data_IF_371740829794
#
_entry.id   IF_371740829794
#
_cell.length_a   1.000
_cell.length_b   1.000
_cell.length_c   1.000
_cell.angle_alpha   90.00
_cell.angle_beta   90.00
_cell.angle_gamma   90.00
#
_symmetry.space_group_name_H-M   'P 1'
#
loop_
_entity.id
_entity.type
_entity.pdbx_description
1 polymer ?
#
# COMPACT_ATOMS: atom_id res chain seq x y z
N UNK A 1 -22.60 2.80 2.83
CA UNK A 1 -21.68 2.90 2.22
C UNK A 1 -20.31 3.59 2.70
N UNK A 2 -19.15 3.47 2.80
CA UNK A 2 -18.24 4.36 3.55
C UNK A 2 -18.31 5.39 2.43
N UNK A 3 -18.04 6.44 3.14
CA UNK A 3 -17.70 8.23 2.28
C UNK A 3 -15.90 8.15 1.61
N UNK A 4 -16.00 8.14 0.80
CA UNK A 4 -14.82 8.18 -0.19
C UNK A 4 -14.59 9.55 -0.61
N UNK A 5 -13.70 10.18 -0.80
CA UNK A 5 -13.17 11.05 -0.91
C UNK A 5 -12.17 11.07 -2.62
N UNK A 6 -11.80 11.29 -3.58
CA UNK A 6 -11.28 11.11 -4.40
C UNK A 6 -10.36 12.79 -4.87
N UNK A 7 -8.63 12.65 -4.73
CA UNK A 7 -7.82 13.94 -4.78
C UNK A 7 -7.22 13.85 -5.97
N UNK A 8 -6.96 14.64 -6.95
CA UNK A 8 -5.88 14.39 -8.30
C UNK A 8 -5.22 16.02 -8.07
N UNK A 9 -4.19 15.71 -8.48
CA UNK A 9 -3.49 17.29 -8.47
C UNK A 9 -4.12 18.57 -9.31
N UNK A 10 -4.91 18.10 -10.47
CA UNK A 10 -5.25 19.32 -10.80
C UNK A 10 -6.27 18.82 -11.84
N UNK A 11 -7.41 19.57 -12.66
CA UNK A 11 -8.67 19.35 -13.17
C UNK A 11 -8.11 17.91 -14.45
N UNK A 12 -8.60 17.31 -14.40
CA UNK A 12 -8.12 16.25 -15.76
C UNK A 12 -9.46 15.83 -16.52
N UNK A 13 -9.13 15.16 -17.48
CA UNK A 13 -10.19 14.45 -18.23
C UNK A 13 -10.71 13.04 -17.71
N UNK A 14 -9.95 12.74 -16.75
CA UNK A 14 -9.94 11.20 -16.66
C UNK A 14 -11.48 10.89 -16.11
N UNK A 15 -12.53 10.33 -16.36
CA UNK A 15 -13.37 9.83 -15.56
C UNK A 15 -13.24 8.41 -14.72
N UNK A 16 -13.09 8.71 -13.20
CA UNK A 16 -12.91 8.24 -12.40
C UNK A 16 -13.88 7.33 -12.38
N UNK A 17 -15.20 7.08 -12.50
CA UNK A 17 -16.32 6.59 -11.98
C UNK A 17 -16.11 4.88 -13.34
N UNK A 18 -15.52 5.79 -14.86
CA UNK A 18 -15.10 4.76 -15.60
C UNK A 18 -13.86 3.72 -15.17
N UNK A 19 -13.21 4.32 -14.97
CA UNK A 19 -11.75 3.96 -14.41
C UNK A 19 -11.94 2.69 -13.05
N UNK A 20 -12.73 2.88 -11.89
CA UNK A 20 -13.15 2.67 -10.86
C UNK A 20 -14.00 1.38 -11.35
N UNK A 21 -14.82 1.50 -12.19
CA UNK A 21 -15.69 0.46 -12.76
C UNK A 21 -17.46 0.60 -11.83
N UNK A 22 -17.27 2.00 -12.09
CA UNK A 22 -18.38 2.48 -10.71
C UNK A 22 -18.49 1.71 -9.86
N UNK A 23 -17.16 0.79 -8.74
CA UNK A 23 -17.36 -0.01 -8.10
C UNK A 23 -18.26 1.11 -6.59
N UNK A 24 -17.18 2.46 -6.08
CA UNK A 24 -17.77 3.51 -5.24
C UNK A 24 -18.35 4.53 -5.96
N UNK A 25 -18.82 5.73 -4.87
CA UNK A 25 -19.32 6.46 -5.41
C UNK A 25 -18.08 7.56 -4.64
N UNK A 26 -17.98 8.37 -4.79
CA UNK A 26 -16.46 9.55 -4.27
C UNK A 26 -17.05 11.15 -4.23
N UNK A 27 -16.22 11.81 -3.81
CA UNK A 27 -16.64 13.50 -3.59
C UNK A 27 -15.08 13.78 -4.39
N UNK A 28 -15.14 14.46 -5.44
CA UNK A 28 -13.85 14.63 -6.17
C UNK A 28 -13.49 15.83 -5.94
N UNK A 29 -11.99 15.82 -5.13
CA UNK A 29 -11.31 17.47 -5.22
C UNK A 29 -10.35 17.47 -6.56
N UNK A 30 -9.74 18.35 -6.42
CA UNK A 30 -8.01 18.79 -6.92
C UNK A 30 -7.01 19.45 -6.26
N UNK A 31 -5.49 19.34 -6.00
CA UNK A 31 -5.27 20.13 -5.27
C UNK A 31 -4.97 21.71 -5.91
N UNK A 32 -5.24 22.08 -7.38
CA UNK A 32 -4.81 23.28 -7.63
C UNK A 32 -6.08 22.88 -8.69
N UNK A 33 -7.30 24.07 -8.37
CA UNK A 33 -7.79 24.49 -9.64
C UNK A 33 -7.79 25.10 -10.91
N UNK A 34 -6.73 25.39 -11.44
CA UNK A 34 -5.59 25.63 -12.28
C UNK A 34 -5.18 24.45 -12.86
N UNK A 35 -5.97 24.18 -14.48
CA UNK A 35 -5.41 23.25 -15.32
C UNK A 35 -4.39 23.38 -15.93
N UNK A 36 -4.23 25.02 -16.32
CA UNK A 36 -3.08 25.43 -17.48
C UNK A 36 -1.31 25.17 -16.27
N UNK A 37 -1.15 24.77 -14.99
CA UNK A 37 -0.19 24.90 -14.74
C UNK A 37 0.58 23.81 -15.30
N UNK A 38 1.99 23.93 -15.45
CA UNK A 38 2.67 22.97 -16.15
C UNK A 38 3.05 21.78 -14.44
N UNK A 39 3.55 22.42 -14.07
CA UNK A 39 4.18 21.74 -12.68
C UNK A 39 3.12 22.22 -11.49
N UNK A 40 2.29 21.67 -10.31
CA UNK A 40 1.58 22.06 -8.78
C UNK A 40 2.75 22.38 -7.87
N UNK A 41 3.06 23.05 -7.19
CA UNK A 41 3.61 23.94 -6.70
C UNK A 41 2.90 23.80 -5.30
N UNK A 42 3.15 23.87 -4.11
CA UNK A 42 2.74 23.78 -2.73
C UNK A 42 1.78 24.69 -2.55
N UNK A 43 2.15 26.10 -3.07
CA UNK A 43 2.16 27.23 -2.81
C UNK A 43 0.61 27.87 -4.01
N UNK A 44 0.51 26.93 -4.97
CA UNK A 44 -0.58 26.95 -6.17
C UNK A 44 -1.76 25.96 -5.29
N UNK A 45 -1.26 25.11 -4.28
CA UNK A 45 -2.99 24.48 -3.84
C UNK A 45 -3.35 25.17 -2.87
N UNK A 46 -4.81 25.07 -3.30
CA UNK A 46 -6.32 25.70 -3.18
C UNK A 46 -7.28 24.61 -2.56
N UNK A 47 -6.71 23.90 -2.25
CA UNK A 47 -7.72 22.52 -1.75
C UNK A 47 -8.42 22.76 -0.47
N UNK A 48 -9.47 22.93 -0.30
CA UNK A 48 -10.39 22.93 0.90
C UNK A 48 -11.18 21.28 1.10
N UNK A 49 -10.62 20.75 1.92
CA UNK A 49 -11.21 19.59 2.02
C UNK A 49 -10.79 18.73 3.72
N UNK A 50 -12.11 18.79 4.90
CA UNK A 50 -11.68 17.81 5.94
C UNK A 50 -11.56 16.35 5.50
N UNK A 51 -10.92 16.07 5.42
CA UNK A 51 -10.49 14.66 5.37
C UNK A 51 -10.99 13.70 6.57
N UNK A 52 -11.08 14.14 7.35
CA UNK A 52 -11.77 13.16 8.82
C UNK A 52 -13.52 13.26 8.40
N UNK A 53 -13.83 13.59 8.01
CA UNK A 53 -15.39 13.75 6.95
C UNK A 53 -15.49 12.54 6.82
N UNK A 54 -14.38 11.91 5.79
CA UNK A 54 -14.15 10.88 4.85
C UNK A 54 -13.46 9.52 5.51
N UNK A 55 -14.29 8.42 5.10
CA UNK A 55 -13.72 6.74 5.52
C UNK A 55 -12.48 6.44 4.83
N UNK A 56 -12.22 6.91 3.83
CA UNK A 56 -11.42 6.67 2.46
C UNK A 56 -10.99 7.72 2.04
N UNK A 57 -9.56 8.21 1.64
CA UNK A 57 -9.16 8.97 0.56
C UNK A 57 -8.10 8.85 -0.40
N UNK A 58 -8.62 8.58 -1.81
CA UNK A 58 -8.06 7.89 -2.87
C UNK A 58 -7.25 9.18 -3.35
N UNK A 59 -5.77 8.98 -3.42
CA UNK A 59 -5.00 9.91 -3.92
C UNK A 59 -4.19 9.95 -5.20
N UNK A 60 -4.68 10.44 -5.81
CA UNK A 60 -4.19 10.49 -7.17
C UNK A 60 -2.80 10.79 -8.14
N UNK A 61 -1.67 10.10 -8.34
CA UNK A 61 -0.25 10.88 -8.37
C UNK A 61 0.17 11.14 -7.24
N UNK A 62 1.74 11.43 -7.82
CA UNK A 62 2.70 12.00 -6.61
C UNK A 62 2.41 12.70 -6.00
N UNK A 63 1.91 13.93 -6.35
CA UNK A 63 1.35 14.98 -5.30
C UNK A 63 0.51 15.47 -4.76
N UNK A 64 -0.51 14.29 -5.30
CA UNK A 64 -1.29 14.44 -4.04
C UNK A 64 -0.83 13.43 -2.57
N UNK A 65 -0.44 12.35 -3.17
CA UNK A 65 0.15 11.82 -2.33
C UNK A 65 1.34 12.24 -1.50
N UNK A 66 2.20 13.22 -1.98
CA UNK A 66 2.92 14.13 -0.62
C UNK A 66 2.75 15.20 -0.18
N UNK A 67 1.13 15.61 -0.77
CA UNK A 67 0.44 16.75 -0.21
C UNK A 67 0.17 16.35 0.85
N UNK A 68 -0.64 15.05 1.63
CA UNK A 68 -1.35 14.77 2.43
C UNK A 68 -0.18 13.61 3.28
N UNK A 69 0.62 13.09 2.59
CA UNK A 69 1.50 12.22 3.77
C UNK A 69 3.02 12.89 3.16
N UNK A 70 4.27 12.13 3.63
CA UNK A 70 5.51 12.13 3.91
C UNK A 70 6.09 11.83 2.51
N UNK A 71 5.12 10.76 1.56
CA UNK A 71 5.88 10.03 0.67
C UNK A 71 5.92 10.20 -0.27
N UNK A 72 7.36 10.07 -1.29
CA UNK A 72 7.18 10.86 -1.95
C UNK A 72 6.98 9.98 -3.94
N UNK A 73 6.77 8.30 -3.65
CA UNK A 73 6.60 7.70 -4.44
C UNK A 73 5.29 6.47 -4.55
N UNK A 74 4.36 7.40 -5.67
CA UNK A 74 3.27 7.20 -5.39
C UNK A 74 3.14 5.60 -6.36
N UNK A 75 3.80 4.96 -7.18
CA UNK A 75 4.53 3.80 -7.68
C UNK A 75 4.60 2.68 -6.67
N UNK A 76 5.42 2.65 -5.69
CA UNK A 76 5.65 2.14 -4.52
C UNK A 76 4.42 1.21 -3.67
N UNK A 77 3.97 2.34 -3.29
CA UNK A 77 2.52 2.66 -2.43
C UNK A 77 1.30 2.61 -3.19
N UNK A 78 1.05 2.66 -4.59
CA UNK A 78 0.00 2.33 -5.39
C UNK A 78 -0.77 1.49 -4.52
N UNK A 79 -2.02 1.17 -4.83
CA UNK A 79 -3.32 0.19 -4.26
C UNK A 79 -2.69 -0.18 -2.78
N UNK A 80 -1.64 0.32 -2.01
CA UNK A 80 -1.73 -0.17 -0.74
C UNK A 80 -1.55 1.25 0.36
N UNK A 81 -2.56 0.66 1.76
CA UNK A 81 -2.77 1.57 2.66
C UNK A 81 -1.96 2.22 3.36
N UNK A 82 -1.95 3.50 3.45
CA UNK A 82 -1.02 4.78 3.86
C UNK A 82 -1.44 5.34 5.32
N UNK A 83 -0.95 5.06 6.05
CA UNK A 83 -1.62 5.60 7.58
C UNK A 83 -2.69 5.01 7.59
N UNK A 84 -3.81 5.26 8.22
CA UNK A 84 -5.64 5.20 8.72
C UNK A 84 -6.47 4.92 7.40
N UNK A 85 -6.13 5.77 6.50
CA UNK A 85 -7.49 6.03 5.11
C UNK A 85 -6.62 6.37 3.79
N UNK A 86 -5.55 6.50 3.30
CA UNK A 86 -4.79 7.71 2.60
C UNK A 86 -4.95 6.11 1.73
N UNK A 87 -5.44 5.86 0.30
CA UNK A 87 -5.58 5.03 -0.75
C UNK A 87 -4.58 4.94 -2.17
N UNK A 88 -3.08 5.97 -2.17
CA UNK A 88 -2.53 6.19 -3.17
C UNK A 88 -2.55 5.35 -4.38
N UNK A 89 -2.96 6.48 -5.64
CA UNK A 89 -2.83 5.28 -6.92
C UNK A 89 -1.90 6.03 -8.03
N UNK A 90 -1.30 5.30 -9.47
CA UNK A 90 -0.70 6.44 -10.16
C UNK A 90 -2.15 6.84 -10.99
N UNK A 91 -1.98 7.87 -11.70
CA UNK A 91 -2.40 8.50 -12.61
C UNK A 91 -3.21 8.13 -13.82
N UNK A 92 -4.30 7.58 -13.99
CA UNK A 92 -4.22 6.45 -15.50
C UNK A 92 -3.84 7.36 -16.53
N UNK A 93 -3.62 8.49 -16.81
CA UNK A 93 -3.36 9.14 -17.79
C UNK A 93 -1.94 8.75 -18.04
N UNK A 94 -1.25 8.52 -17.14
CA UNK A 94 0.08 7.85 -17.52
C UNK A 94 0.58 6.63 -18.89
N UNK A 95 -0.86 6.03 -18.14
CA UNK A 95 -1.16 4.17 -19.32
C UNK A 95 -0.21 5.30 -20.72
N UNK A 96 -1.23 5.88 -21.12
CA UNK A 96 -0.90 6.39 -22.91
C UNK A 96 0.61 6.51 -22.96
N UNK A 97 1.81 7.07 -22.01
CA UNK A 97 3.06 7.34 -21.94
C UNK A 97 3.32 6.01 -21.69
N UNK A 98 3.41 5.39 -20.59
CA UNK A 98 4.04 4.12 -19.86
C UNK A 98 2.96 2.87 -19.88
N UNK A 99 2.80 2.44 -20.78
CA UNK A 99 1.72 0.59 -21.11
C UNK A 99 2.06 0.03 -19.78
N UNK A 100 3.44 0.00 -19.62
CA UNK A 100 3.93 -1.18 -18.79
C UNK A 100 3.77 -0.99 -17.40
N UNK A 101 2.90 0.26 -17.01
CA UNK A 101 2.66 0.19 -15.85
C UNK A 101 1.20 0.42 -15.62
N UNK A 102 0.32 -0.68 -16.69
CA UNK A 102 -1.14 -0.88 -16.53
C UNK A 102 -1.07 -2.00 -15.94
N UNK A 103 -0.42 -3.12 -15.73
CA UNK A 103 -0.59 -4.01 -14.26
C UNK A 103 -0.66 -3.43 -13.12
N UNK A 104 0.27 -2.65 -12.77
CA UNK A 104 0.15 -1.64 -11.28
C UNK A 104 -1.34 -1.00 -11.37
N UNK A 105 -1.53 -0.53 -12.18
CA UNK A 105 -2.43 0.07 -12.32
C UNK A 105 -4.22 -0.77 -12.22
N UNK A 106 -4.22 -1.73 -12.44
CA UNK A 106 -5.18 -2.64 -12.72
C UNK A 106 -5.29 -3.74 -11.29
N UNK A 107 -4.19 -3.67 -10.57
CA UNK A 107 -3.54 -4.26 -9.37
C UNK A 107 -4.37 -3.41 -7.98
N UNK A 108 -3.54 -2.36 -8.17
CA UNK A 108 -4.22 -1.12 -7.25
C UNK A 108 -5.31 -0.88 -7.80
N UNK A 109 -6.12 -0.51 -8.62
CA UNK A 109 -8.04 -0.51 -8.90
C UNK A 109 -8.29 -1.83 -7.93
N UNK A 110 -8.00 -2.73 -8.39
CA UNK A 110 -8.67 -4.14 -7.58
C UNK A 110 -8.66 -3.78 -6.20
N UNK A 111 -7.08 -3.29 -5.65
CA UNK A 111 -7.18 -3.09 -3.90
C UNK A 111 -7.80 -2.23 -3.23
N UNK A 112 -7.81 -1.07 -4.30
CA UNK A 112 -8.98 0.39 -3.55
C UNK A 112 -9.97 -0.40 -3.57
N UNK A 113 -10.58 -0.88 -4.59
CA UNK A 113 -12.17 -0.93 -4.69
C UNK A 113 -12.64 -2.30 -3.30
N UNK A 114 -11.59 -3.13 -2.83
CA UNK A 114 -11.88 -4.02 -1.79
C UNK A 114 -11.67 -3.43 -0.68
N UNK A 115 -10.10 -2.74 -0.58
CA UNK A 115 -10.55 -1.90 1.08
C UNK A 115 -11.49 -0.83 0.99
N UNK A 116 -11.98 -0.46 0.24
CA UNK A 116 -13.39 0.83 0.40
C UNK A 116 -14.43 -0.66 0.70
N UNK A 117 -14.70 -1.45 0.05
CA UNK A 117 -15.37 -2.65 0.31
C UNK A 117 -15.48 -3.31 1.40
N UNK A 118 -14.13 -2.99 2.06
CA UNK A 118 -13.76 -4.10 3.34
C UNK A 118 -13.59 -5.48 3.15
N UNK A 119 -13.03 -5.68 1.98
CA UNK A 119 -12.69 -6.90 1.66
C UNK A 119 -11.44 -7.11 2.45
N UNK A 120 -10.62 -6.37 2.44
CA UNK A 120 -9.26 -6.70 2.52
C UNK A 120 -9.31 -5.86 4.16
N UNK A 121 -8.82 -6.69 5.16
CA UNK A 121 -8.75 -6.34 6.13
C UNK A 121 -7.31 -6.32 6.51
N UNK A 122 -6.82 -4.98 7.71
CA UNK A 122 -6.04 -4.61 7.56
C UNK A 122 -4.87 -5.99 8.18
N UNK A 123 -3.76 -6.38 7.92
CA UNK A 123 -2.50 -7.48 8.75
C UNK A 123 -2.83 -6.67 9.53
N UNK A 124 -3.28 -6.71 10.79
CA UNK A 124 -2.15 -5.82 12.02
C UNK A 124 -1.32 -7.00 12.73
N UNK A 125 -0.20 -6.84 11.83
CA UNK A 125 1.22 -7.26 12.25
C UNK A 125 1.45 -6.80 13.82
N UNK A 126 1.19 -7.23 14.54
CA UNK A 126 1.59 -7.21 15.76
C UNK A 126 2.99 -7.51 16.26
N UNK A 127 3.78 -6.73 15.95
CA UNK A 127 5.01 -6.50 15.93
C UNK A 127 5.70 -6.81 17.24
N UNK A 128 4.68 -6.66 18.31
CA UNK A 128 5.21 -6.98 20.03
C UNK A 128 5.42 -9.05 19.76
N UNK A 129 5.00 -9.53 18.90
CA UNK A 129 5.42 -10.91 18.85
C UNK A 129 6.15 -11.88 17.77
N UNK A 130 7.07 -10.77 16.82
CA UNK A 130 8.33 -10.76 16.47
C UNK A 130 9.54 -10.63 17.45
N UNK A 131 10.38 -12.05 17.33
CA UNK A 131 11.31 -12.19 17.95
C UNK A 131 12.22 -12.65 17.66
N UNK A 132 13.71 -11.52 17.56
CA UNK A 132 15.01 -12.08 17.48
C UNK A 132 15.80 -12.44 18.15
N UNK A 133 16.22 -13.49 18.25
CA UNK A 133 16.95 -13.84 19.41
C UNK A 133 18.70 -14.66 18.87
N UNK A 134 19.86 -14.74 19.68
CA UNK A 134 21.02 -14.96 19.54
C UNK A 134 21.21 -16.10 20.45
N UNK A 135 19.97 -16.59 20.97
CA UNK A 135 20.66 -17.60 22.20
C UNK A 135 19.89 -18.91 21.33
N UNK A 136 20.85 -19.57 21.41
CA UNK A 136 20.53 -21.44 21.13
C UNK A 136 19.57 -21.96 21.62
N UNK A 137 19.01 -21.89 22.73
CA UNK A 137 17.99 -22.51 24.03
C UNK A 137 16.81 -21.82 23.30
N UNK A 138 16.93 -20.19 23.13
CA UNK A 138 15.20 -19.55 23.02
C UNK A 138 14.86 -20.09 21.70
N UNK A 139 15.62 -19.99 21.12
CA UNK A 139 15.45 -20.41 19.64
C UNK A 139 14.58 -21.81 19.09
N UNK A 140 15.33 -22.88 19.87
CA UNK A 140 14.50 -24.01 20.03
C UNK A 140 13.59 -24.31 20.91
N UNK A 141 12.89 -23.53 21.85
CA UNK A 141 11.98 -23.24 22.45
C UNK A 141 11.29 -23.01 21.71
N UNK A 142 11.61 -21.88 20.69
CA UNK A 142 10.22 -20.88 19.88
C UNK A 142 10.17 -22.01 18.99
N UNK A 143 11.03 -22.89 17.75
CA UNK A 143 10.76 -23.93 17.01
C UNK A 143 10.12 -25.08 17.72
N UNK A 144 10.18 -25.54 18.96
CA UNK A 144 9.26 -26.92 19.66
C UNK A 144 7.91 -26.34 19.83
N UNK A 145 7.54 -25.19 19.62
CA UNK A 145 6.07 -24.66 20.31
C UNK A 145 5.65 -24.13 18.98
N UNK A 146 6.48 -24.17 18.18
CA UNK A 146 5.91 -23.47 16.21
C UNK A 146 5.44 -25.23 15.63
N UNK A 147 6.57 -25.92 16.47
CA UNK A 147 5.96 -27.62 15.82
C UNK A 147 4.41 -27.38 16.49
N UNK A 148 4.45 -27.55 18.02
CA UNK A 148 3.67 -28.20 18.84
C UNK A 148 2.25 -27.44 18.27
N UNK A 149 2.41 -26.47 17.49
CA UNK A 149 1.03 -25.67 17.33
C UNK A 149 0.41 -26.56 16.40
N UNK A 150 1.24 -27.11 15.70
CA UNK A 150 0.82 -27.86 14.57
C UNK A 150 0.63 -27.00 12.97
N UNK A 151 0.98 -25.93 12.82
CA UNK A 151 0.77 -24.82 11.03
C UNK A 151 0.53 -25.48 10.26
N UNK A 152 -0.42 -25.26 9.71
CA UNK A 152 -0.76 -26.05 7.98
C UNK A 152 0.43 -25.38 6.96
N UNK A 153 1.26 -24.29 7.39
CA UNK A 153 2.22 -23.92 6.60
C UNK A 153 2.80 -22.90 7.42
N UNK A 154 4.65 -22.92 7.43
CA UNK A 154 5.34 -22.39 8.06
C UNK A 154 6.20 -21.70 6.65
N UNK A 155 6.14 -20.62 6.70
CA UNK A 155 7.62 -19.59 5.85
C UNK A 155 8.67 -19.50 6.92
N UNK A 156 9.36 -19.55 5.56
CA UNK A 156 10.91 -19.34 6.02
C UNK A 156 12.11 -18.59 5.22
N UNK A 157 12.75 -17.75 6.01
CA UNK A 157 13.68 -17.45 5.13
C UNK A 157 15.13 -17.25 5.92
N UNK A 158 16.17 -17.24 4.66
CA UNK A 158 17.39 -17.53 5.26
C UNK A 158 18.47 -16.43 4.57
N UNK A 159 18.97 -15.70 5.76
CA UNK A 159 20.20 -14.99 5.18
C UNK A 159 21.55 -15.63 5.49
N UNK A 160 22.59 -15.28 3.97
CA UNK A 160 23.72 -16.66 3.88
C UNK A 160 24.86 -14.87 3.86
N UNK A 161 25.70 -15.46 4.44
CA UNK A 161 27.08 -14.38 3.53
C UNK A 161 27.97 -14.57 2.40
N UNK A 162 27.33 -15.31 1.33
CA UNK A 162 27.53 -15.28 0.07
C UNK A 162 26.65 -16.11 -0.74
N UNK A 163 26.41 -15.58 -2.29
CA UNK A 163 25.91 -16.30 -3.33
C UNK A 163 25.93 -17.44 -3.64
N UNK A 164 27.27 -18.02 -3.51
CA UNK A 164 28.04 -19.48 -3.49
C UNK A 164 27.73 -20.49 -2.40
N UNK A 165 27.13 -21.66 -2.92
CA UNK A 165 26.26 -22.30 -1.87
C UNK A 165 27.65 -23.23 -1.00
N UNK A 166 28.49 -23.15 -2.03
CA UNK A 166 29.58 -23.70 -1.56
C UNK A 166 30.54 -23.43 -0.60
N UNK A 167 30.85 -22.44 -0.64
CA UNK A 167 31.47 -20.89 0.47
C UNK A 167 30.77 -20.45 1.24
N UNK A 168 28.86 -20.32 1.29
CA UNK A 168 28.72 -19.44 2.04
C UNK A 168 28.27 -20.27 3.21
N UNK A 169 27.67 -19.37 4.43
CA UNK A 169 27.27 -19.96 5.40
C UNK A 169 26.37 -19.18 6.02
N UNK A 170 24.96 -19.53 6.38
CA UNK A 170 23.80 -19.14 6.95
C UNK A 170 24.03 -18.35 8.48
N UNK A 171 23.97 -16.99 7.93
CA UNK A 171 23.94 -16.15 9.31
C UNK A 171 22.66 -15.89 9.90
N UNK A 172 21.59 -16.47 10.06
CA UNK A 172 20.31 -16.04 9.89
C UNK A 172 19.04 -16.54 9.37
N UNK A 173 18.21 -17.37 10.03
CA UNK A 173 17.06 -17.41 9.60
C UNK A 173 15.59 -17.12 10.43
N UNK A 174 15.01 -16.41 9.19
CA UNK A 174 13.80 -16.07 9.54
C UNK A 174 12.54 -17.17 9.40
N UNK A 175 11.63 -16.91 10.52
CA UNK A 175 10.41 -18.06 10.52
C UNK A 175 9.37 -17.49 11.05
N UNK A 176 8.11 -17.69 10.27
CA UNK A 176 6.95 -17.06 10.74
C UNK A 176 6.02 -18.41 10.52
N UNK A 177 4.36 -18.67 11.24
CA UNK A 177 3.66 -19.41 11.10
C UNK A 177 2.29 -19.28 11.60
N UNK A 178 1.58 -19.35 10.78
CA UNK A 178 0.09 -18.64 11.51
C UNK A 178 -0.14 -20.12 12.33
N UNK A 179 -0.81 -19.77 13.44
CA UNK A 179 -1.91 -20.80 14.17
C UNK A 179 -3.04 -20.69 14.24
N UNK A 180 -3.76 -20.22 13.23
CA UNK A 180 -5.03 -20.22 12.57
C UNK A 180 -5.33 -20.24 11.26
N UNK A 181 -6.28 -21.21 11.43
CA UNK A 181 -6.85 -21.37 9.76
C UNK A 181 -7.86 -20.24 9.12
#
# INVERSE_FOLDING_TARGET
>A
MPKVALVETKPSRTNFTREFDGAFEFDQYQLCSDPTLKKVLKRDCDISIDTDEYDWVVLVGSDALKYFTKINSVTEYSGKKVEEKFLPVINPSMLAFKPEARKTWEDSKKNIIAYINGEIEDVIIDESIAMGTQDTEEAKAWIKAALAANPKQIALDSETNGLYPRNGHMIGISMSYTGKD
#
